data_IF_862534697308
#
_entry.id   IF_862534697308
#
_cell.length_a   1.000
_cell.length_b   1.000
_cell.length_c   1.000
_cell.angle_alpha   90.00
_cell.angle_beta   90.00
_cell.angle_gamma   90.00
#
_symmetry.space_group_name_H-M   'P 1'
#
loop_
_entity.id
_entity.type
_entity.pdbx_description
1 polymer ?
#
# COMPACT_ATOMS: atom_id res chain seq x y z
N UNK A 1 -11.20 -22.31 -28.67
CA UNK A 1 -9.97 -23.02 -28.98
C UNK A 1 -9.33 -22.04 -27.60
N UNK A 2 -8.77 -22.56 -26.32
CA UNK A 2 -8.63 -22.28 -25.28
C UNK A 2 -6.58 -22.49 -25.82
N UNK A 3 -6.66 -20.72 -25.43
CA UNK A 3 -5.09 -20.53 -25.65
C UNK A 3 -4.21 -21.60 -25.17
N UNK A 4 -2.96 -21.77 -25.05
CA UNK A 4 -2.12 -23.32 -24.07
C UNK A 4 -1.39 -22.28 -22.98
N UNK A 5 -1.85 -20.99 -22.19
CA UNK A 5 -1.08 -20.14 -21.94
C UNK A 5 -2.42 -19.57 -20.30
N UNK A 6 -3.24 -20.77 -20.14
CA UNK A 6 -3.93 -20.45 -18.90
C UNK A 6 -3.77 -21.78 -17.86
N UNK A 7 -3.55 -21.26 -16.75
CA UNK A 7 -3.36 -22.37 -15.95
C UNK A 7 -4.33 -21.83 -14.54
N UNK A 8 -4.97 -23.39 -13.65
CA UNK A 8 -5.53 -23.00 -12.97
C UNK A 8 -4.53 -23.57 -11.52
N UNK A 9 -5.05 -22.45 -10.68
CA UNK A 9 -4.60 -22.03 -9.21
C UNK A 9 -4.88 -22.71 -8.62
N UNK A 10 -4.75 -23.50 -7.35
CA UNK A 10 -5.46 -23.52 -6.07
C UNK A 10 -5.39 -22.59 -5.29
N UNK A 11 -6.05 -21.81 -5.10
CA UNK A 11 -6.19 -20.67 -4.36
C UNK A 11 -6.59 -21.06 -3.19
N UNK A 12 -5.96 -20.72 -1.80
CA UNK A 12 -6.84 -20.78 -0.66
C UNK A 12 -8.15 -20.28 -0.54
N UNK A 13 -8.95 -20.82 0.57
CA UNK A 13 -10.49 -20.94 0.57
C UNK A 13 -10.94 -19.21 0.86
N UNK A 14 -10.06 -18.42 1.42
CA UNK A 14 -10.49 -17.26 1.44
C UNK A 14 -10.28 -16.02 -0.08
N UNK A 15 -9.71 -16.93 -1.30
CA UNK A 15 -9.53 -16.18 -2.71
C UNK A 15 -10.49 -16.83 -3.45
N UNK A 16 -11.39 -17.24 -2.70
CA UNK A 16 -12.64 -18.61 -3.66
C UNK A 16 -13.29 -17.65 -4.50
N UNK A 17 -13.21 -16.22 -4.54
CA UNK A 17 -14.15 -15.47 -5.20
C UNK A 17 -13.28 -15.04 -6.58
N UNK A 18 -11.87 -15.23 -6.43
CA UNK A 18 -11.16 -14.80 -7.75
C UNK A 18 -11.17 -16.27 -8.80
N UNK A 19 -11.35 -15.81 -9.94
CA UNK A 19 -11.20 -16.78 -10.81
C UNK A 19 -10.12 -17.78 -10.44
N UNK A 20 -10.05 -19.00 -10.47
CA UNK A 20 -8.92 -19.73 -10.75
C UNK A 20 -7.89 -19.77 -11.61
N UNK A 21 -8.75 -19.56 -12.74
CA UNK A 21 -7.85 -19.80 -14.76
C UNK A 21 -7.46 -19.06 -14.13
N UNK A 22 -5.71 -18.52 -14.55
CA UNK A 22 -5.58 -16.84 -14.99
C UNK A 22 -4.91 -17.28 -15.98
N UNK A 23 -4.30 -16.36 -16.93
CA UNK A 23 -3.98 -15.67 -18.34
C UNK A 23 -2.27 -15.37 -17.87
N UNK A 24 -1.28 -16.36 -17.84
CA UNK A 24 -0.13 -15.69 -17.26
C UNK A 24 0.56 -15.51 -18.67
N UNK A 25 0.60 -14.64 -19.33
CA UNK A 25 1.80 -14.32 -20.38
C UNK A 25 3.39 -13.77 -19.99
N UNK A 26 4.14 -14.46 -19.46
CA UNK A 26 5.44 -14.14 -19.47
C UNK A 26 5.71 -14.38 -18.35
N UNK A 27 5.42 -15.17 -17.37
CA UNK A 27 6.30 -15.73 -16.34
C UNK A 27 7.62 -16.54 -16.90
N UNK A 28 8.79 -15.53 -16.79
CA UNK A 28 10.11 -15.32 -16.31
C UNK A 28 10.05 -16.80 -15.17
N UNK A 29 11.01 -17.42 -15.55
CA UNK A 29 11.58 -18.30 -14.45
C UNK A 29 12.28 -17.27 -13.18
N UNK A 30 11.88 -17.03 -12.23
CA UNK A 30 12.69 -16.46 -10.83
C UNK A 30 13.64 -17.12 -10.77
N UNK A 31 14.79 -16.61 -11.50
CA UNK A 31 16.31 -17.07 -10.89
C UNK A 31 16.86 -15.99 -9.97
N UNK A 32 15.91 -15.61 -9.19
CA UNK A 32 16.56 -14.17 -8.05
C UNK A 32 15.99 -14.66 -6.50
N UNK A 33 16.80 -14.32 -5.60
CA UNK A 33 16.75 -14.39 -4.61
C UNK A 33 15.26 -14.89 -3.50
N UNK A 34 14.93 -15.78 -2.95
CA UNK A 34 14.17 -16.37 -2.43
C UNK A 34 13.48 -14.69 -0.88
N UNK A 35 14.20 -14.03 -0.98
CA UNK A 35 13.99 -12.56 -0.32
C UNK A 35 12.97 -11.62 -0.88
N UNK A 36 12.71 -12.07 -2.38
CA UNK A 36 11.90 -11.05 -3.55
C UNK A 36 10.52 -12.16 -3.35
N UNK A 37 10.24 -13.38 -2.56
CA UNK A 37 9.15 -13.56 -2.01
C UNK A 37 8.65 -12.64 -1.44
N UNK A 38 7.66 -11.96 -1.45
CA UNK A 38 7.31 -11.30 -0.14
C UNK A 38 6.05 -11.91 -0.17
N UNK A 39 6.23 -12.74 1.67
CA UNK A 39 5.39 -13.26 2.18
C UNK A 39 3.72 -12.69 1.85
N UNK A 40 2.46 -13.91 1.57
CA UNK A 40 1.43 -13.50 1.74
C UNK A 40 0.72 -13.52 2.71
N UNK A 41 1.84 -12.48 3.65
CA UNK A 41 0.91 -11.50 4.74
C UNK A 41 -0.22 -11.51 4.53
N UNK A 42 -1.09 -11.86 4.25
CA UNK A 42 -2.54 -11.39 4.93
C UNK A 42 -2.99 -10.26 4.23
N UNK A 43 -2.35 -9.90 3.02
CA UNK A 43 -3.27 -8.40 2.21
C UNK A 43 -4.86 -8.79 2.69
N UNK A 44 -5.28 -8.11 3.43
CA UNK A 44 -6.69 -7.98 3.76
C UNK A 44 -7.35 -7.44 2.37
N UNK A 45 -7.47 -8.25 1.23
CA UNK A 45 -8.04 -8.22 0.32
C UNK A 45 -9.57 -8.34 0.80
N UNK A 46 -10.20 -7.27 1.31
CA UNK A 46 -11.97 -7.43 1.53
C UNK A 46 -12.86 -8.03 0.11
N UNK A 47 -13.71 -8.76 0.20
CA UNK A 47 -13.95 -9.27 -0.99
C UNK A 47 -14.74 -8.40 -2.20
N UNK A 48 -14.57 -7.05 -1.81
CA UNK A 48 -14.49 -6.29 -3.10
C UNK A 48 -13.15 -5.89 -3.77
N UNK A 49 -12.12 -6.88 -3.52
CA UNK A 49 -10.94 -6.81 -4.14
C UNK A 49 -10.27 -5.02 -4.32
N UNK A 50 -10.47 -4.79 -2.72
CA UNK A 50 -10.05 -3.03 -2.84
C UNK A 50 -8.92 -3.25 -1.68
N UNK A 51 -7.74 -3.00 -1.63
CA UNK A 51 -7.03 -3.04 -0.36
C UNK A 51 -7.36 -1.46 0.30
N UNK A 52 -7.55 -1.53 1.34
CA UNK A 52 -7.51 -0.25 2.27
C UNK A 52 -5.70 0.26 2.56
N UNK A 53 -5.78 1.18 1.74
CA UNK A 53 -4.36 1.85 2.02
C UNK A 53 -4.02 2.48 3.16
N UNK A 54 -3.38 1.68 4.75
CA UNK A 54 -3.51 2.31 5.68
C UNK A 54 -2.03 2.73 5.93
N UNK A 55 -1.94 4.23 6.32
CA UNK A 55 -1.17 5.03 6.85
C UNK A 55 -0.18 4.60 7.77
N UNK A 56 0.96 4.21 8.02
CA UNK A 56 1.84 3.50 9.12
C UNK A 56 2.63 4.42 9.97
N UNK A 57 2.93 5.59 9.36
CA UNK A 57 3.67 6.92 9.71
C UNK A 57 3.90 8.04 8.79
N UNK A 58 4.12 8.98 9.61
CA UNK A 58 4.62 10.76 8.97
C UNK A 58 5.93 10.71 8.65
N UNK A 59 6.72 10.72 8.03
CA UNK A 59 8.29 10.82 7.55
C UNK A 59 8.61 11.96 7.19
N UNK A 60 7.74 12.80 6.63
CA UNK A 60 8.37 14.32 6.60
C UNK A 60 7.19 15.41 7.11
N UNK A 61 7.16 16.32 7.41
CA UNK A 61 6.30 17.50 7.50
C UNK A 61 7.10 18.80 6.58
N UNK A 62 5.98 19.33 5.36
CA UNK A 62 6.91 20.75 4.89
C UNK A 62 5.13 21.79 4.74
N UNK A 63 5.94 22.96 5.05
CA UNK A 63 4.95 23.81 4.81
C UNK A 63 5.45 24.91 4.15
N UNK A 64 4.57 25.20 2.94
CA UNK A 64 4.78 25.69 1.93
C UNK A 64 4.31 27.67 2.09
N UNK A 65 4.98 28.57 1.95
CA UNK A 65 4.44 29.90 2.32
C UNK A 65 4.19 30.72 1.03
N UNK A 66 2.63 30.59 0.33
CA UNK A 66 2.24 31.31 -0.21
C UNK A 66 1.81 32.66 -0.02
N UNK A 67 1.97 33.63 -0.92
CA UNK A 67 1.44 35.12 -0.83
C UNK A 67 0.47 35.47 -0.25
N UNK A 68 -0.58 34.70 -0.14
CA UNK A 68 -1.76 34.69 0.80
C UNK A 68 -1.89 33.89 2.07
N UNK A 69 -1.42 32.52 1.67
CA UNK A 69 -2.03 31.55 2.69
C UNK A 69 -0.43 30.81 2.78
N UNK A 70 -0.16 29.81 4.24
CA UNK A 70 0.63 28.67 4.49
C UNK A 70 -0.50 27.47 4.42
N UNK A 71 0.11 26.37 3.54
CA UNK A 71 -0.22 25.39 3.42
C UNK A 71 0.53 24.38 3.57
N UNK A 72 0.04 23.45 4.29
CA UNK A 72 0.92 22.13 5.02
C UNK A 72 0.69 21.22 4.83
N UNK A 73 1.90 20.09 4.14
CA UNK A 73 1.48 18.81 4.07
C UNK A 73 2.48 18.22 4.85
N UNK A 74 2.33 16.39 4.86
CA UNK A 74 2.80 15.56 4.99
C UNK A 74 2.84 14.40 4.66
N UNK A 75 4.50 13.85 4.49
CA UNK A 75 5.12 12.76 3.81
C UNK A 75 4.65 11.26 4.61
N UNK A 76 3.34 10.54 4.21
CA UNK A 76 2.52 9.54 4.66
C UNK A 76 3.02 7.88 3.84
N UNK A 77 4.11 7.29 4.71
CA UNK A 77 4.22 5.75 4.68
C UNK A 77 3.21 4.94 4.35
N UNK A 78 2.69 4.37 3.61
CA UNK A 78 1.79 3.55 3.33
C UNK A 78 1.85 1.82 3.63
N UNK A 79 1.03 1.10 4.27
CA UNK A 79 1.23 0.27 4.86
C UNK A 79 1.90 -1.01 3.89
N UNK A 80 1.70 -1.01 2.60
CA UNK A 80 1.86 -1.50 1.14
C UNK A 80 2.63 -0.78 0.51
N UNK A 81 3.15 0.07 0.59
CA UNK A 81 4.32 0.97 0.03
C UNK A 81 5.98 0.90 0.26
N UNK A 82 6.64 0.96 -0.66
CA UNK A 82 8.08 1.32 0.04
C UNK A 82 8.29 2.87 0.31
N UNK A 83 9.39 2.97 1.26
CA UNK A 83 9.74 4.76 1.19
C UNK A 83 9.70 5.49 0.48
N UNK A 84 10.28 5.00 -0.84
CA UNK A 84 10.07 5.52 -2.17
C UNK A 84 8.71 6.03 -2.82
N UNK A 85 8.38 5.42 -2.42
CA UNK A 85 6.41 5.48 -2.81
C UNK A 85 5.70 6.07 -1.63
N UNK A 86 6.20 6.41 -0.51
CA UNK A 86 5.62 7.77 0.07
C UNK A 86 4.98 9.40 -0.61
N UNK A 87 3.58 9.27 -0.28
CA UNK A 87 3.05 9.93 -1.08
C UNK A 87 2.99 11.38 -0.14
N UNK A 88 2.73 13.07 -1.02
CA UNK A 88 2.02 13.85 0.10
C UNK A 88 0.96 14.06 -0.01
N UNK A 89 0.40 14.46 1.46
CA UNK A 89 -0.87 14.13 1.41
C UNK A 89 -1.41 15.68 2.34
N UNK A 90 -2.30 16.22 2.71
CA UNK A 90 -2.54 17.79 3.13
C UNK A 90 -2.53 17.33 4.97
N UNK A 91 -1.74 18.09 5.71
CA UNK A 91 -1.61 18.02 6.50
C UNK A 91 -3.01 17.84 8.00
N UNK A 92 -4.15 18.94 6.95
CA UNK A 92 -5.45 18.71 7.62
C UNK A 92 -6.36 17.50 7.62
N UNK A 93 -6.28 17.33 6.75
CA UNK A 93 -7.20 15.54 6.24
C UNK A 93 -6.15 14.68 7.10
N UNK A 94 -4.96 14.14 6.96
CA UNK A 94 -4.22 13.66 7.35
C UNK A 94 -4.68 13.59 9.17
N UNK A 95 -4.61 14.76 9.65
CA UNK A 95 -5.19 14.80 11.21
C UNK A 95 -6.29 14.54 11.40
N UNK A 96 -7.76 14.84 10.35
CA UNK A 96 -8.92 14.77 10.79
C UNK A 96 -9.11 12.66 10.54
N UNK A 97 -8.61 12.09 9.75
CA UNK A 97 -8.87 10.94 9.05
C UNK A 97 -7.83 9.93 10.53
N UNK A 98 -6.71 10.25 10.66
CA UNK A 98 -5.02 9.19 11.00
C UNK A 98 -4.85 10.63 12.14
N UNK A 99 -5.60 11.16 13.39
CA UNK A 99 -4.99 11.80 14.24
C UNK A 99 -3.83 10.82 15.38
N UNK A 100 -4.39 9.86 15.64
CA UNK A 100 -2.91 8.64 16.41
C UNK A 100 -1.73 9.28 15.67
N UNK A 101 -1.65 9.41 14.20
CA UNK A 101 0.08 9.60 13.39
C UNK A 101 0.08 10.91 14.24
N UNK A 102 -0.08 11.34 14.66
CA UNK A 102 0.50 13.05 15.21
C UNK A 102 0.49 13.26 16.77
N UNK A 103 -0.21 12.55 17.17
CA UNK A 103 -0.37 11.74 19.39
C UNK A 103 1.28 11.57 19.09
N UNK A 104 2.02 11.00 18.65
CA UNK A 104 3.74 9.72 18.83
C UNK A 104 4.79 11.03 19.25
N UNK A 105 4.44 12.46 19.16
CA UNK A 105 5.37 13.52 19.09
C UNK A 105 5.77 14.42 20.45
N UNK A 106 5.06 13.98 21.79
CA UNK A 106 5.30 14.37 23.08
C UNK A 106 6.86 13.98 22.88
N UNK A 107 7.98 14.51 22.77
CA UNK A 107 9.54 14.43 23.73
C UNK A 107 9.34 15.16 24.78
N UNK A 108 9.47 14.23 25.70
CA UNK A 108 9.86 14.55 27.12
C UNK A 108 10.64 15.78 27.42
N UNK A 109 10.20 17.20 28.13
CA UNK A 109 11.29 17.83 28.57
C UNK A 109 12.62 17.80 29.45
#
# INVERSE_FOLDING_TARGET
MIDNVAYELELPQELAIVHRVFHISMLKKCMGDPSLVIPTEDIGIKDSLSYEDIPIQILNRQVHKLRTNEVASVKALWRNQFVEEATWETEEDMKKRYPHLFESGEVPN
#
